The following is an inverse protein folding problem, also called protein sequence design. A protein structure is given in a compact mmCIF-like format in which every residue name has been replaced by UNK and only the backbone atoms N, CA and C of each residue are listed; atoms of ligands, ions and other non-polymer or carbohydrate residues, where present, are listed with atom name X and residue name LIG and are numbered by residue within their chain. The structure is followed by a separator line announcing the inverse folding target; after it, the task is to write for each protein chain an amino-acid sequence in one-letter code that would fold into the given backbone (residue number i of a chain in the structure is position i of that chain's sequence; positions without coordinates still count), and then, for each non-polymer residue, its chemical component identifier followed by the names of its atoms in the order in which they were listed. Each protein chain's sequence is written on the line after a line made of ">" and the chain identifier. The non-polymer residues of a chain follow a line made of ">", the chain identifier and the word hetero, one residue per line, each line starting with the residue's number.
data_IF_788384087980
#
_entry.id   IF_788384087980
#
_cell.length_a   1.000
_cell.length_b   1.000
_cell.length_c   1.000
_cell.angle_alpha   90.00
_cell.angle_beta   90.00
_cell.angle_gamma   90.00
#
_symmetry.space_group_name_H-M   'P 1'
#
loop_
_entity.id
_entity.type
_entity.pdbx_description
1 polymer ?
#
# COMPACT_ATOMS: atom_id res chain seq x y z
N UNK A 1 -31.37 -15.42 -11.38
CA UNK A 1 -31.23 -14.18 -12.10
C UNK A 1 -29.54 -13.97 -11.93
N UNK A 2 -28.79 -14.06 -13.03
CA UNK A 2 -27.75 -14.25 -13.63
C UNK A 2 -27.25 -12.00 -13.02
N UNK A 3 -26.26 -12.16 -11.82
CA UNK A 3 -25.84 -11.43 -11.65
C UNK A 3 -25.16 -10.16 -12.81
N UNK A 4 -25.05 -8.82 -13.29
CA UNK A 4 -24.32 -8.38 -14.46
C UNK A 4 -23.36 -8.53 -14.34
N UNK A 5 -22.16 -8.56 -15.20
CA UNK A 5 -21.03 -9.03 -15.67
C UNK A 5 -20.08 -8.09 -14.82
N UNK A 6 -19.14 -7.80 -13.78
CA UNK A 6 -18.07 -6.85 -13.46
C UNK A 6 -18.16 -6.22 -14.69
N UNK A 7 -17.59 -4.55 -13.96
CA UNK A 7 -16.95 -3.65 -15.16
C UNK A 7 -15.94 -4.54 -15.38
N UNK A 8 -15.55 -4.56 -16.93
CA UNK A 8 -14.73 -4.67 -17.23
C UNK A 8 -13.24 -3.50 -17.06
N UNK A 9 -12.63 -4.22 -16.53
CA UNK A 9 -11.56 -2.92 -15.90
C UNK A 9 -10.50 -2.80 -17.13
N UNK A 10 -9.60 -1.93 -17.08
CA UNK A 10 -8.35 -2.02 -18.20
C UNK A 10 -7.67 -3.19 -18.38
N UNK A 11 -6.77 -3.23 -19.42
CA UNK A 11 -5.67 -3.92 -19.75
C UNK A 11 -4.85 -4.53 -18.34
N UNK A 12 -4.69 -3.88 -16.82
CA UNK A 12 -4.49 -4.00 -15.69
C UNK A 12 -5.39 -5.17 -15.04
N UNK A 13 -7.02 -4.52 -15.34
CA UNK A 13 -7.78 -5.06 -14.57
C UNK A 13 -8.41 -4.22 -13.60
N UNK A 14 -7.75 -2.78 -13.56
CA UNK A 14 -7.82 -1.65 -12.51
C UNK A 14 -9.68 -0.76 -13.20
N UNK A 15 -10.48 -0.80 -11.78
CA UNK A 15 -11.56 -0.33 -12.15
C UNK A 15 -11.30 1.28 -13.26
N UNK A 16 -12.70 1.34 -13.80
CA UNK A 16 -12.42 2.52 -14.70
C UNK A 16 -12.46 3.92 -13.96
N UNK A 17 -11.69 4.69 -14.13
CA UNK A 17 -11.06 6.33 -13.62
C UNK A 17 -10.24 5.99 -12.22
N UNK A 18 -10.09 4.72 -12.42
CA UNK A 18 -8.85 4.54 -10.61
C UNK A 18 -7.65 4.95 -11.32
N UNK A 19 -7.20 4.39 -12.43
CA UNK A 19 -5.74 5.10 -12.65
C UNK A 19 -5.69 6.41 -13.13
N UNK A 20 -6.26 7.11 -13.36
CA UNK A 20 -6.59 8.57 -13.51
C UNK A 20 -6.52 9.42 -12.20
N UNK A 21 -7.46 8.93 -11.13
CA UNK A 21 -7.35 9.26 -9.75
C UNK A 21 -6.10 9.18 -9.08
N UNK A 22 -5.63 7.82 -9.39
CA UNK A 22 -3.85 7.50 -9.25
C UNK A 22 -3.01 8.70 -9.55
N UNK A 23 -2.76 9.08 -11.00
CA UNK A 23 -2.25 10.09 -11.76
C UNK A 23 -2.14 11.27 -11.13
N UNK A 24 -3.47 11.49 -10.48
CA UNK A 24 -3.58 12.84 -9.93
C UNK A 24 -3.30 12.95 -8.28
N UNK A 25 -3.10 11.65 -7.63
CA UNK A 25 -2.46 11.89 -6.45
C UNK A 25 -1.09 11.75 -6.22
N UNK A 26 -0.42 11.15 -7.27
CA UNK A 26 0.48 11.24 -7.92
C UNK A 26 1.44 12.13 -7.97
N UNK A 27 0.93 13.21 -8.73
CA UNK A 27 1.41 14.56 -9.33
C UNK A 27 1.43 15.44 -7.71
N UNK A 28 0.68 15.14 -7.02
CA UNK A 28 0.61 15.77 -5.74
C UNK A 28 2.18 15.28 -5.10
N UNK A 29 2.20 14.40 -4.63
CA UNK A 29 3.10 13.54 -4.10
C UNK A 29 4.33 13.74 -4.68
N UNK A 30 4.54 13.50 -6.45
CA UNK A 30 5.64 14.21 -6.85
C UNK A 30 5.97 16.19 -7.15
N UNK A 31 4.93 16.62 -6.55
CA UNK A 31 5.42 18.31 -6.00
C UNK A 31 5.83 17.96 -4.76
N UNK A 32 5.41 17.26 -3.90
CA UNK A 32 5.95 17.25 -2.41
C UNK A 32 7.34 16.85 -2.27
N UNK A 33 7.86 15.72 -3.10
CA UNK A 33 9.18 14.92 -3.37
C UNK A 33 10.13 16.01 -4.29
N UNK A 34 9.41 17.48 -5.29
CA UNK A 34 10.14 17.92 -5.61
C UNK A 34 10.73 19.38 -4.42
N UNK A 35 9.35 19.35 -3.58
CA UNK A 35 9.88 20.43 -2.26
C UNK A 35 11.10 19.93 -1.51
N UNK A 36 10.87 19.06 -1.55
CA UNK A 36 12.38 17.92 -0.47
C UNK A 36 13.66 18.03 -1.38
N UNK A 37 13.11 17.89 -2.40
CA UNK A 37 14.60 18.05 -3.42
C UNK A 37 15.21 19.45 -3.41
N UNK A 38 14.55 20.36 -3.02
CA UNK A 38 14.98 22.04 -3.47
C UNK A 38 15.11 22.64 -2.02
N UNK A 39 14.84 21.69 -0.69
CA UNK A 39 15.16 21.80 0.53
C UNK A 39 16.31 21.58 0.40
N UNK A 40 16.91 20.39 0.33
CA UNK A 40 18.05 19.43 0.16
C UNK A 40 19.01 20.17 -0.98
N UNK A 41 18.95 20.95 -1.86
CA UNK A 41 19.71 21.90 -2.65
C UNK A 41 20.17 22.85 -1.47
N UNK A 42 19.47 23.97 -0.41
CA UNK A 42 19.41 24.31 0.22
C UNK A 42 20.33 23.77 1.49
N UNK A 43 19.97 22.33 2.29
CA UNK A 43 20.92 21.80 3.18
C UNK A 43 20.73 20.28 2.94
N UNK A 44 21.72 19.91 2.20
CA UNK A 44 22.07 18.52 1.94
C UNK A 44 22.09 17.57 3.24
N UNK A 45 22.18 18.29 4.08
CA UNK A 45 22.68 17.25 5.60
C UNK A 45 21.47 17.25 6.31
N UNK A 46 20.53 17.67 5.61
CA UNK A 46 18.51 17.78 6.13
C UNK A 46 18.32 16.12 6.75
N UNK A 47 18.33 15.89 7.42
CA UNK A 47 18.29 14.21 7.86
C UNK A 47 16.45 14.18 7.76
N UNK A 48 15.67 15.20 8.34
CA UNK A 48 14.38 15.31 8.51
C UNK A 48 13.77 15.30 6.69
N UNK A 49 14.05 15.78 5.89
CA UNK A 49 14.13 16.00 4.27
C UNK A 49 14.37 14.63 3.61
N UNK A 50 15.68 14.00 3.91
CA UNK A 50 16.28 13.10 3.51
C UNK A 50 14.99 12.16 4.34
N UNK A 51 14.82 11.57 5.41
CA UNK A 51 13.81 10.66 5.19
C UNK A 51 12.60 10.39 4.96
N UNK A 52 11.86 11.91 5.15
CA UNK A 52 10.66 12.36 4.07
C UNK A 52 10.57 11.83 2.98
N UNK A 53 11.51 11.97 1.95
CA UNK A 53 11.93 11.85 0.67
C UNK A 53 11.86 9.99 0.49
N UNK A 54 12.57 9.40 1.44
CA UNK A 54 12.31 7.81 1.56
C UNK A 54 11.01 8.03 1.47
N UNK A 55 10.55 7.59 2.58
CA UNK A 55 9.46 7.52 2.86
C UNK A 55 8.02 7.98 1.43
N UNK A 56 8.27 8.78 0.91
CA UNK A 56 7.33 9.01 -0.48
C UNK A 56 8.22 8.27 -1.22
N UNK A 57 8.81 8.07 -1.31
CA UNK A 57 9.36 6.71 -2.51
C UNK A 57 8.98 5.56 -2.41
N UNK A 58 8.98 5.38 -1.29
CA UNK A 58 8.66 3.90 -0.64
C UNK A 58 7.27 3.73 -0.73
N UNK A 59 6.35 4.61 -0.68
CA UNK A 59 4.78 4.63 -0.95
C UNK A 59 4.40 4.58 -2.20
N UNK A 60 5.58 5.54 -3.17
CA UNK A 60 5.41 5.33 -4.66
C UNK A 60 6.02 3.83 -5.52
N UNK A 61 6.96 3.49 -4.58
CA UNK A 61 7.73 1.78 -4.98
C UNK A 61 6.31 1.03 -4.83
N UNK A 62 5.55 0.73 -3.79
CA UNK A 62 4.82 0.07 -3.46
C UNK A 62 3.42 0.24 -4.27
N UNK A 63 2.56 1.71 -4.83
CA UNK A 63 1.70 1.41 -5.30
C UNK A 63 1.77 1.36 -6.62
N UNK A 64 2.73 1.81 -7.33
CA UNK A 64 3.31 2.71 -8.91
C UNK A 64 2.58 1.20 -9.87
N UNK A 65 3.44 0.36 -9.40
CA UNK A 65 3.53 -0.97 -10.41
C UNK A 65 1.85 -1.46 -10.17
N UNK A 66 1.02 -1.56 -9.21
CA UNK A 66 -0.07 -1.96 -9.03
C UNK A 66 -1.21 -1.39 -10.17
N UNK A 67 -0.82 0.15 -10.18
CA UNK A 67 -1.85 0.88 -11.10
C UNK A 67 -0.54 1.02 -12.59
N UNK A 68 -0.02 -0.30 -12.69
CA UNK A 68 0.35 0.08 -14.29
C UNK A 68 1.53 0.89 -14.54
N UNK A 69 2.16 1.04 -13.65
CA UNK A 69 3.70 1.79 -13.90
C UNK A 69 4.60 1.48 -13.39
N UNK A 70 5.23 0.52 -14.03
CA UNK A 70 5.97 -0.47 -13.30
C UNK A 70 7.61 0.38 -13.63
N UNK A 71 7.58 0.90 -14.16
CA UNK A 71 8.81 1.95 -14.49
C UNK A 71 9.27 3.10 -13.36
N UNK A 72 7.99 3.74 -13.04
CA UNK A 72 7.88 4.42 -11.61
C UNK A 72 7.93 4.03 -10.65
N UNK A 73 7.83 2.56 -9.74
CA UNK A 73 7.86 1.88 -9.25
C UNK A 73 9.47 1.16 -9.46
N UNK A 74 10.20 1.18 -10.01
CA UNK A 74 11.83 1.12 -10.51
C UNK A 74 12.49 2.18 -9.89
N UNK A 75 12.08 3.33 -10.35
CA UNK A 75 12.55 4.69 -9.95
C UNK A 75 12.31 4.93 -8.35
N UNK A 76 11.07 4.92 -8.08
CA UNK A 76 11.31 4.89 -6.64
C UNK A 76 11.65 3.90 -6.02
N UNK A 77 11.84 2.87 -6.48
CA UNK A 77 13.00 1.88 -5.76
C UNK A 77 14.61 2.95 -5.74
N UNK A 78 15.09 3.11 -6.19
CA UNK A 78 16.14 3.31 -6.72
C UNK A 78 16.38 4.79 -5.56
N UNK A 79 15.13 5.63 -5.81
CA UNK A 79 15.19 6.87 -4.95
C UNK A 79 15.18 6.49 -3.50
N UNK A 80 14.43 5.67 -3.28
CA UNK A 80 14.37 5.05 -1.92
C UNK A 80 15.72 4.67 -1.29
N UNK A 81 16.31 4.10 -1.99
CA UNK A 81 17.65 3.32 -1.74
C UNK A 81 18.98 4.32 -1.60
N UNK A 82 18.89 5.33 -2.77
CA UNK A 82 19.49 6.46 -2.42
C UNK A 82 19.33 7.40 -1.06
N UNK A 83 18.19 7.68 -0.69
CA UNK A 83 17.72 8.36 0.41
C UNK A 83 18.18 7.72 2.07
N UNK A 84 18.32 6.20 1.98
CA UNK A 84 18.31 5.22 2.85
C UNK A 84 20.08 5.27 2.93
N UNK A 85 20.67 5.41 2.04
CA UNK A 85 22.12 5.83 1.90
C UNK A 85 22.62 7.19 2.09
N UNK A 86 21.86 7.91 2.39
CA UNK A 86 22.02 9.46 2.78
C UNK A 86 22.40 9.09 4.27
N UNK A 87 21.17 8.93 4.39
CA UNK A 87 20.82 8.83 6.08
C UNK A 87 22.09 7.94 6.80
N UNK A 88 22.44 6.43 6.33
CA UNK A 88 23.55 5.92 6.74
C UNK A 88 25.08 6.64 6.77
N UNK A 89 25.29 7.41 5.68
CA UNK A 89 26.80 7.95 5.05
C UNK A 89 26.43 9.66 5.44
N UNK A 90 26.26 10.49 6.35
CA UNK A 90 25.39 11.99 6.13
C UNK A 90 26.69 12.46 6.07
N UNK A 91 27.58 12.22 5.99
CA UNK A 91 28.93 13.18 5.64
C UNK A 91 29.31 13.09 4.23
N UNK A 92 28.52 11.92 3.50
CA UNK A 92 28.97 11.43 1.91
C UNK A 92 28.17 12.05 0.63
N UNK A 93 29.10 12.88 -0.05
CA UNK A 93 27.66 13.50 -1.39
C UNK A 93 26.83 14.58 -1.01
N UNK A 94 27.07 15.02 0.40
CA UNK A 94 25.83 16.21 0.68
C UNK A 94 25.69 17.41 0.27
N UNK A 95 26.32 17.50 -1.00
CA UNK A 95 26.36 19.37 -1.82
C UNK A 95 25.56 18.41 -2.87
N UNK A 96 25.15 17.05 -3.42
CA UNK A 96 24.81 16.76 -4.28
C UNK A 96 23.52 16.42 -4.10
N UNK A 97 23.15 15.45 -3.18
CA UNK A 97 21.76 14.92 -2.33
C UNK A 97 20.50 15.63 -3.21
N UNK A 98 20.42 16.95 -3.36
CA UNK A 98 19.47 17.97 -3.63
C UNK A 98 19.16 18.22 -5.01
N UNK A 99 20.34 17.81 -5.89
CA UNK A 99 20.58 17.43 -7.63
C UNK A 99 19.76 16.40 -8.13
N UNK A 100 20.82 15.21 -7.17
CA UNK A 100 20.63 13.90 -7.30
C UNK A 100 18.48 13.80 -6.97
N UNK A 101 18.38 14.41 -6.10
CA UNK A 101 17.08 13.99 -5.91
C UNK A 101 16.05 14.62 -6.94
N UNK A 102 16.24 15.86 -7.66
CA UNK A 102 15.68 16.18 -8.49
C UNK A 102 15.66 15.74 -9.95
N UNK A 103 16.59 14.98 -10.15
CA UNK A 103 17.23 14.17 -10.96
C UNK A 103 16.18 12.77 -10.99
N UNK A 104 15.44 12.73 -9.87
CA UNK A 104 15.08 11.05 -9.50
C UNK A 104 13.02 12.13 -9.96
N UNK A 105 13.15 13.05 -9.39
CA UNK A 105 11.57 14.11 -9.31
C UNK A 105 11.41 13.98 -11.36
N UNK A 106 12.26 13.98 -11.93
CA UNK A 106 12.08 13.98 -13.24
C UNK A 106 11.99 12.69 -13.65
N UNK A 107 12.43 11.55 -13.85
CA UNK A 107 12.80 10.21 -14.19
C UNK A 107 11.24 9.88 -13.39
N UNK A 108 10.44 9.95 -12.43
CA UNK A 108 9.55 9.65 -11.77
C UNK A 108 8.08 10.18 -12.80
N UNK A 109 8.55 11.26 -12.75
CA UNK A 109 7.56 12.44 -13.89
C UNK A 109 7.37 11.79 -15.36
N UNK A 110 8.45 11.19 -15.61
CA UNK A 110 8.99 10.90 -17.11
C UNK A 110 7.69 9.06 -16.88
N UNK A 111 8.12 8.77 -16.06
CA UNK A 111 7.62 7.36 -16.10
C UNK A 111 5.93 7.70 -15.59
N UNK A 112 5.41 8.50 -15.00
CA UNK A 112 3.80 8.42 -14.60
C UNK A 112 3.64 9.31 -15.75
N UNK A 113 4.04 9.76 -16.30
CA UNK A 113 2.81 11.33 -17.20
C UNK A 113 3.60 11.28 -18.77
N UNK A 114 4.14 10.52 -19.21
CA UNK A 114 5.21 10.29 -20.52
C UNK A 114 3.77 8.91 -21.21
N UNK A 115 3.10 9.95 -21.90
CA UNK A 115 2.10 9.74 -22.51
C UNK A 115 2.28 7.69 -23.00
N UNK A 116 1.87 6.97 -22.40
CA UNK A 116 1.21 5.59 -22.85
C UNK A 116 0.46 5.58 -23.65
N UNK A 117 0.06 5.41 -24.34
CA UNK A 117 -1.11 6.11 -25.68
C UNK A 117 -2.08 5.06 -25.09
N UNK A 118 -3.26 4.66 -24.78
CA UNK A 118 -4.81 4.79 -24.89
C UNK A 118 -5.77 5.50 -24.66
N UNK A 119 -6.66 5.73 -25.90
CA UNK A 119 -7.58 7.06 -25.83
C UNK A 119 -8.31 7.15 -24.50
N UNK A 120 -9.05 8.51 -24.50
CA UNK A 120 -10.28 8.67 -23.53
C UNK A 120 -11.20 8.97 -24.66
N UNK A 121 -12.44 8.68 -24.24
CA UNK A 121 -13.60 9.66 -23.60
C UNK A 121 -14.46 9.37 -22.61
N UNK A 122 -14.39 10.57 -21.82
CA UNK A 122 -15.89 10.76 -21.12
C UNK A 122 -16.11 10.74 -19.34
N UNK A 123 -15.99 11.19 -19.02
CA UNK A 123 -15.99 11.46 -17.41
C UNK A 123 -17.56 11.09 -16.97
N UNK A 124 -17.82 10.26 -16.32
CA UNK A 124 -19.65 10.51 -15.55
C UNK A 124 -18.73 10.62 -14.39
N UNK A 125 -19.70 11.45 -13.09
CA UNK A 125 -18.73 12.20 -12.16
C UNK A 125 -19.18 11.15 -11.12
N UNK A 126 -17.99 10.49 -10.54
CA UNK A 126 -17.83 9.93 -9.12
C UNK A 126 -18.96 10.41 -8.01
N UNK A 127 -19.41 9.52 -7.69
CA UNK A 127 -20.39 10.05 -6.33
C UNK A 127 -19.27 10.02 -4.98
N UNK A 128 -19.49 10.64 -4.08
CA UNK A 128 -18.62 11.55 -3.04
C UNK A 128 -18.74 10.20 -2.22
N UNK A 129 -17.68 10.11 -1.48
CA UNK A 129 -17.17 8.71 -0.77
C UNK A 129 -17.21 9.44 0.37
N UNK A 130 -18.67 9.25 1.19
CA UNK A 130 -19.00 9.39 2.70
C UNK A 130 -18.44 8.48 3.19
N UNK A 131 -17.68 9.03 4.61
CA UNK A 131 -17.53 7.70 5.63
C UNK A 131 -18.41 7.00 6.25
N UNK A 132 -17.65 5.75 6.16
CA UNK A 132 -18.86 4.89 6.45
C UNK A 132 -19.90 4.52 7.04
N UNK A 133 -21.18 4.22 6.78
CA UNK A 133 -22.41 3.98 6.99
C UNK A 133 -22.48 1.82 6.95
N UNK A 134 -22.65 1.56 8.32
CA UNK A 134 -22.61 -0.07 8.53
C UNK A 134 -23.53 -0.54 7.95
N UNK A 135 -23.32 -1.91 7.45
CA UNK A 135 -23.99 -2.85 6.91
C UNK A 135 -25.41 -3.04 7.93
N UNK A 136 -26.82 -3.10 7.18
CA UNK A 136 -27.69 -3.44 7.66
C UNK A 136 -28.14 -5.26 7.35
N UNK A 137 -27.60 -6.09 8.43
CA UNK A 137 -27.87 -7.38 8.25
C UNK A 137 -27.00 -7.88 9.42
N UNK A 138 -27.93 -8.72 10.18
CA UNK A 138 -26.88 -10.36 11.31
C UNK A 138 -26.86 -11.54 10.14
N UNK A 139 -26.01 -12.32 10.15
CA UNK A 139 -25.17 -12.83 11.56
C UNK A 139 -23.47 -12.16 11.35
N UNK A 140 -23.34 -12.05 12.56
CA UNK A 140 -21.67 -12.42 12.82
C UNK A 140 -21.30 -10.78 12.17
N UNK A 141 -21.07 -9.84 12.96
CA UNK A 141 -20.20 -8.22 13.03
C UNK A 141 -18.76 -8.35 12.73
N UNK A 142 -18.47 -9.44 12.55
CA UNK A 142 -16.88 -9.73 12.61
C UNK A 142 -16.30 -9.54 11.03
N UNK A 143 -15.27 -8.58 10.58
CA UNK A 143 -15.05 -8.59 9.74
C UNK A 143 -14.08 -9.79 9.03
N UNK A 144 -14.31 -10.15 7.73
CA UNK A 144 -13.50 -11.37 6.99
C UNK A 144 -12.33 -11.19 6.41
N UNK A 145 -11.74 -9.92 6.29
CA UNK A 145 -10.46 -9.38 5.86
C UNK A 145 -10.26 -7.71 6.90
N UNK A 146 -9.26 -7.69 7.24
CA UNK A 146 -8.95 -6.37 8.04
C UNK A 146 -7.57 -6.09 6.93
N UNK A 147 -7.28 -4.80 6.86
CA UNK A 147 -6.23 -4.43 5.94
C UNK A 147 -5.79 -3.62 6.87
N UNK A 148 -4.13 -3.35 7.23
CA UNK A 148 -3.31 -2.24 8.01
C UNK A 148 -2.75 -2.02 6.04
N UNK A 149 -2.54 -0.45 6.43
CA UNK A 149 -1.82 -0.08 5.09
C UNK A 149 -1.82 1.32 4.82
N UNK A 150 -0.90 2.04 4.99
CA UNK A 150 -0.45 3.34 5.05
C UNK A 150 -0.46 4.41 3.49
N UNK A 151 -0.50 3.22 2.54
CA UNK A 151 0.08 4.41 1.37
C UNK A 151 -1.77 4.30 0.79
N UNK A 152 -2.24 5.55 0.42
CA UNK A 152 -3.81 5.46 0.44
C UNK A 152 -4.16 5.17 -1.00
N UNK A 153 -3.58 5.41 -1.76
CA UNK A 153 -3.88 4.59 -3.23
C UNK A 153 -4.14 2.79 -2.99
N UNK A 154 -2.73 3.02 -2.50
CA UNK A 154 -2.86 0.90 -2.21
C UNK A 154 -4.20 0.43 -1.97
N UNK A 155 -4.47 0.91 -0.28
CA UNK A 155 -5.53 0.83 0.12
C UNK A 155 -7.05 0.71 0.00
N UNK A 156 -6.94 2.57 -1.11
CA UNK A 156 -8.42 2.54 -1.84
C UNK A 156 -8.74 1.48 -2.82
N UNK A 157 -7.51 0.95 -3.59
CA UNK A 157 -7.38 -0.04 -4.97
C UNK A 157 -7.92 -1.51 -4.04
N UNK A 158 -7.21 -1.78 -3.05
CA UNK A 158 -7.41 -3.06 -1.76
C UNK A 158 -9.21 -2.77 -1.65
N UNK A 159 -9.86 -2.14 -1.03
CA UNK A 159 -10.92 -1.00 -0.81
C UNK A 159 -12.11 -1.73 -1.54
N UNK A 160 -12.21 -1.44 -2.71
CA UNK A 160 -12.69 -1.49 -4.00
C UNK A 160 -12.36 -2.99 -4.52
N UNK A 161 -11.84 -3.23 -4.22
CA UNK A 161 -11.52 -4.70 -5.09
C UNK A 161 -12.30 -5.44 -3.93
N UNK A 162 -12.33 -5.25 -2.32
CA UNK A 162 -12.79 -6.06 -1.79
C UNK A 162 -14.18 -5.97 -1.71
N UNK A 163 -15.29 -4.31 -1.83
CA UNK A 163 -15.86 -4.09 -1.90
C UNK A 163 -16.67 -4.96 -2.87
N UNK A 164 -16.27 -4.66 -4.31
CA UNK A 164 -16.57 -5.05 -5.26
C UNK A 164 -16.76 -6.82 -5.12
N UNK A 165 -16.56 -8.01 -4.38
CA UNK A 165 -16.64 -8.98 -3.78
C UNK A 165 -17.13 -9.37 -2.62
N UNK A 166 -17.93 -8.42 -2.36
CA UNK A 166 -19.01 -8.41 -1.29
C UNK A 166 -17.89 -9.34 0.26
N UNK A 167 -16.79 -8.72 0.21
CA UNK A 167 -16.46 -9.25 1.65
C UNK A 167 -16.62 -7.90 2.55
N UNK A 168 -17.06 -8.49 3.89
CA UNK A 168 -16.62 -7.47 5.04
C UNK A 168 -15.03 -7.23 5.45
N UNK A 169 -15.18 -5.85 5.28
CA UNK A 169 -13.73 -5.47 5.84
C UNK A 169 -13.24 -4.35 7.19
N UNK A 170 -12.15 -4.09 7.39
CA UNK A 170 -12.20 -3.18 8.09
C UNK A 170 -10.79 -2.33 7.74
N UNK A 171 -10.43 -1.33 7.38
CA UNK A 171 -9.08 -0.54 6.97
C UNK A 171 -8.37 0.16 8.37
N UNK A 172 -6.82 0.19 8.31
CA UNK A 172 -6.66 0.52 9.04
C UNK A 172 -5.08 1.83 8.73
N UNK A 173 -5.13 2.77 8.67
CA UNK A 173 -4.12 3.70 7.92
C UNK A 173 -2.83 3.88 8.97
N UNK A 174 -2.82 3.22 10.25
CA UNK A 174 -1.91 3.36 11.26
C UNK A 174 -1.50 2.27 12.08
N UNK A 175 -0.79 1.56 12.16
CA UNK A 175 -0.38 0.49 12.68
C UNK A 175 -0.47 0.21 14.14
N UNK A 176 -0.25 1.36 14.95
CA UNK A 176 -0.58 1.55 16.81
C UNK A 176 -2.04 1.34 16.33
N UNK A 177 -2.68 2.37 15.96
CA UNK A 177 -4.35 2.30 15.66
C UNK A 177 -4.67 0.82 15.70
N UNK A 178 -4.43 0.42 14.61
CA UNK A 178 -4.51 -0.96 14.68
C UNK A 178 -4.48 -1.92 15.43
N UNK A 179 -3.19 -1.77 16.18
CA UNK A 179 -2.68 -3.09 16.92
C UNK A 179 -3.53 -2.64 18.56
N UNK A 180 -3.79 -1.63 18.38
CA UNK A 180 -4.86 -1.18 19.84
C UNK A 180 -6.22 -1.72 19.60
N UNK A 181 -6.81 -1.97 18.37
CA UNK A 181 -8.48 -2.08 18.11
C UNK A 181 -8.44 -3.56 17.81
N UNK A 182 -6.83 -4.06 17.27
CA UNK A 182 -7.28 -5.40 17.06
C UNK A 182 -6.94 -6.35 18.41
N UNK A 183 -6.40 -6.14 19.23
CA UNK A 183 -6.40 -6.41 20.80
C UNK A 183 -7.49 -6.91 21.38
N UNK A 184 -8.65 -6.06 20.94
CA UNK A 184 -9.66 -5.28 21.63
C UNK A 184 -10.58 -6.12 21.16
N UNK A 185 -10.85 -6.42 20.09
CA UNK A 185 -11.43 -7.24 18.91
C UNK A 185 -12.14 -8.27 19.14
N UNK A 186 -13.62 -8.76 19.26
CA UNK A 186 -14.18 -9.62 19.38
C UNK A 186 -14.05 -11.03 18.26
N UNK A 187 -13.82 -12.16 17.49
CA UNK A 187 -13.82 -12.81 17.10
C UNK A 187 -13.83 -14.00 17.12
N UNK A 188 -14.59 -14.16 18.13
CA UNK A 188 -15.07 -15.98 18.54
C UNK A 188 -16.64 -16.03 17.47
N UNK A 189 -17.22 -14.71 17.40
CA UNK A 189 -18.55 -15.31 16.30
C UNK A 189 -17.89 -15.19 14.87
N UNK A 190 -16.83 -15.52 14.47
CA UNK A 190 -16.85 -16.06 13.28
C UNK A 190 -15.97 -16.76 13.01
N UNK A 191 -16.80 -18.19 11.82
CA UNK A 191 -16.57 -19.57 11.54
C UNK A 191 -14.74 -19.41 11.12
N UNK A 192 -14.21 -18.46 11.35
CA UNK A 192 -13.09 -18.91 10.72
C UNK A 192 -11.98 -17.14 11.78
N UNK A 193 -11.33 -17.40 12.47
CA UNK A 193 -10.45 -16.26 12.48
C UNK A 193 -10.26 -15.22 11.41
N UNK A 194 -10.34 -13.37 11.68
CA UNK A 194 -10.38 -12.96 9.83
C UNK A 194 -8.78 -13.10 9.77
N UNK A 195 -8.84 -12.64 8.29
CA UNK A 195 -7.62 -12.15 7.57
C UNK A 195 -7.10 -11.20 7.59
N UNK A 196 -5.78 -11.17 7.85
CA UNK A 196 -5.42 -9.39 8.31
C UNK A 196 -4.19 -9.40 7.85
N UNK A 197 -4.41 -8.44 6.56
CA UNK A 197 -2.99 -8.13 5.56
C UNK A 197 -2.55 -7.33 6.07
N UNK A 198 -1.37 -7.38 6.32
CA UNK A 198 -0.74 -6.51 7.77
C UNK A 198 0.44 -6.10 6.48
N UNK A 199 0.99 -4.96 6.51
CA UNK A 199 1.79 -4.09 5.17
C UNK A 199 3.41 -3.89 6.65
N UNK A 200 3.89 -4.92 5.96
CA UNK A 200 5.40 -4.40 7.38
C UNK A 200 6.11 -2.80 7.11
N UNK A 201 5.82 -2.43 6.32
CA UNK A 201 6.91 -1.57 6.15
C UNK A 201 6.17 -0.05 6.60
N UNK A 202 5.32 -0.06 8.10
CA UNK A 202 4.32 0.52 8.62
C UNK A 202 5.23 1.97 9.07
N UNK A 203 4.89 3.19 9.06
CA UNK A 203 5.34 4.25 9.61
C UNK A 203 5.21 4.04 11.38
N UNK A 204 6.14 4.01 12.09
CA UNK A 204 6.54 4.24 13.74
C UNK A 204 6.32 2.93 14.18
N UNK A 205 5.70 2.32 13.36
CA UNK A 205 5.64 0.44 14.25
C UNK A 205 4.90 -0.35 13.48
N UNK A 206 6.08 -1.22 12.80
CA UNK A 206 6.06 -2.28 12.12
C UNK A 206 5.27 -3.39 12.12
N UNK A 207 5.22 -4.09 10.93
CA UNK A 207 3.78 -5.10 10.98
C UNK A 207 4.83 -5.93 11.84
N UNK A 208 5.87 -6.36 11.51
CA UNK A 208 6.38 -7.75 12.75
C UNK A 208 6.52 -7.53 13.58
N UNK A 209 6.24 -6.03 13.95
CA UNK A 209 6.62 -5.69 16.01
C UNK A 209 4.78 -5.96 16.11
N UNK A 210 3.65 -5.31 15.05
CA UNK A 210 2.26 -5.74 15.18
C UNK A 210 1.52 -7.11 15.55
N UNK A 211 2.39 -8.25 14.46
CA UNK A 211 2.44 -9.40 14.56
C UNK A 211 3.09 -9.96 15.68
N UNK A 212 3.72 -9.40 16.25
CA UNK A 212 4.89 -10.18 17.30
C UNK A 212 3.78 -10.37 18.68
N UNK A 213 3.45 -8.95 18.58
CA UNK A 213 2.61 -8.67 19.79
C UNK A 213 1.23 -9.21 20.03
N UNK A 214 0.64 -9.41 18.43
CA UNK A 214 -0.57 -10.15 18.44
C UNK A 214 -0.33 -11.49 19.10
N UNK A 215 0.61 -12.17 18.29
CA UNK A 215 0.83 -13.47 18.82
C UNK A 215 1.13 -13.74 20.10
N UNK A 216 1.67 -12.38 21.21
CA UNK A 216 1.71 -12.86 22.58
C UNK A 216 1.33 -12.92 23.01
N UNK A 217 -0.27 -11.81 22.63
CA UNK A 217 -1.27 -11.36 23.59
C UNK A 217 -2.77 -12.25 23.47
N UNK A 218 -2.65 -12.24 21.89
CA UNK A 218 -4.02 -13.03 21.53
C UNK A 218 -3.92 -14.32 20.26
N UNK A 219 -3.03 -15.16 20.48
CA UNK A 219 -2.20 -16.03 19.37
C UNK A 219 -3.55 -17.09 18.80
N UNK A 220 -3.45 -16.90 17.05
CA UNK A 220 -4.30 -17.37 16.86
C UNK A 220 -5.60 -16.55 16.17
N UNK A 221 -5.73 -15.06 16.84
CA UNK A 221 -6.72 -14.39 17.04
C UNK A 221 -7.10 -13.86 15.21
N UNK A 222 -6.01 -13.85 15.00
CA UNK A 222 -6.17 -13.37 13.23
C UNK A 222 -5.18 -14.56 12.56
N UNK A 223 -5.37 -14.52 11.00
CA UNK A 223 -4.72 -15.52 10.12
C UNK A 223 -3.94 -14.37 9.15
N UNK A 224 -2.67 -13.84 9.73
CA UNK A 224 -2.10 -13.03 9.08
C UNK A 224 -1.23 -13.06 7.52
N UNK A 225 -1.52 -12.23 6.65
CA UNK A 225 -0.72 -12.36 5.33
C UNK A 225 0.05 -10.85 5.49
N UNK A 226 1.10 -11.20 5.36
CA UNK A 226 2.27 -9.64 5.02
C UNK A 226 2.20 -9.37 3.33
N UNK A 227 1.87 -8.01 3.39
CA UNK A 227 2.38 -7.04 2.60
C UNK A 227 3.52 -6.52 2.26
N UNK A 228 4.39 -6.43 1.36
CA UNK A 228 5.66 -5.63 1.22
C UNK A 228 6.07 -5.71 0.19
N UNK A 229 7.37 -4.33 0.12
CA UNK A 229 8.14 -4.50 -1.27
C UNK A 229 9.39 -5.12 -0.77
N UNK A 230 9.91 -5.62 -0.08
CA UNK A 230 10.68 -6.96 0.34
C UNK A 230 10.47 -8.06 -0.24
N UNK A 231 10.92 -8.61 -1.35
CA UNK A 231 10.85 -9.94 -1.92
C UNK A 231 11.46 -11.03 -1.93
N UNK A 232 12.39 -10.46 -1.10
CA UNK A 232 13.65 -11.56 -0.29
C UNK A 232 13.47 -12.95 0.40
N UNK A 233 13.97 -14.15 0.01
CA UNK A 233 13.54 -15.31 0.34
C UNK A 233 14.46 -15.04 1.90
N UNK A 234 15.04 -15.00 2.56
CA UNK A 234 15.28 -14.34 3.94
C UNK A 234 14.22 -13.54 4.47
N UNK A 235 13.26 -12.80 3.93
CA UNK A 235 12.53 -12.09 4.82
C UNK A 235 11.35 -12.89 4.68
N UNK A 236 11.05 -12.94 3.39
CA UNK A 236 9.12 -14.24 3.56
C UNK A 236 9.68 -15.24 4.41
N UNK A 237 10.52 -16.14 4.92
CA UNK A 237 10.96 -17.27 5.24
C UNK A 237 10.89 -16.69 6.93
N UNK A 238 11.31 -15.21 7.39
CA UNK A 238 11.42 -14.68 8.46
C UNK A 238 10.07 -14.75 9.02
N UNK A 239 9.30 -14.11 8.56
CA UNK A 239 7.64 -14.21 9.11
C UNK A 239 6.72 -15.67 8.87
N UNK A 240 7.34 -16.64 8.13
CA UNK A 240 6.85 -17.75 7.99
C UNK A 240 6.92 -18.59 9.07
N UNK A 241 8.33 -18.35 9.61
CA UNK A 241 8.76 -19.09 10.50
C UNK A 241 8.46 -18.13 12.04
N UNK A 242 7.92 -17.08 11.87
CA UNK A 242 7.04 -16.53 12.99
C UNK A 242 5.66 -17.09 13.06
N UNK A 243 5.19 -18.32 11.60
CA UNK A 243 3.44 -18.56 12.17
C UNK A 243 2.65 -17.51 10.90
N UNK A 244 3.49 -16.71 10.59
CA UNK A 244 2.59 -15.94 9.48
C UNK A 244 2.03 -16.90 8.69
N UNK A 245 0.66 -16.68 7.59
CA UNK A 245 0.49 -17.51 6.99
C UNK A 245 1.13 -17.62 5.24
N UNK A 246 1.18 -15.99 5.00
CA UNK A 246 1.81 -16.36 3.61
C UNK A 246 1.97 -14.96 2.99
N UNK A 247 2.62 -14.45 2.14
CA UNK A 247 3.09 -13.18 1.68
C UNK A 247 2.38 -12.82 0.40
N UNK A 248 2.32 -11.26 0.57
CA UNK A 248 1.97 -10.57 -1.06
C UNK A 248 2.95 -9.48 -1.12
N UNK A 249 3.90 -9.50 -2.06
CA UNK A 249 5.10 -8.67 -2.85
C UNK A 249 4.15 -7.74 -3.34
N UNK A 250 5.10 -6.76 -3.09
CA UNK A 250 4.44 -5.42 -3.61
C UNK A 250 5.30 -5.29 -4.93
N UNK A 251 5.34 -4.06 -6.32
CA UNK A 251 3.80 -4.06 -6.43
C UNK A 251 3.36 -5.32 -7.04
N UNK A 252 1.74 -5.26 -6.80
CA UNK A 252 0.66 -6.28 -6.58
C UNK A 252 -0.52 -5.73 -7.87
N UNK A 253 -0.59 -7.06 -8.62
CA UNK A 253 -1.92 -7.11 -9.26
C UNK A 253 -3.34 -7.48 -8.56
N UNK A 254 -4.16 -6.15 -8.55
CA UNK A 254 -5.27 -6.33 -7.82
C UNK A 254 -5.91 -7.88 -8.25
N UNK A 255 -5.95 -8.29 -9.21
CA UNK A 255 -6.51 -9.06 -9.84
C UNK A 255 -5.98 -10.53 -9.36
N UNK A 256 -4.36 -10.43 -8.91
CA UNK A 256 -4.02 -11.96 -8.45
C UNK A 256 -4.27 -11.52 -6.44
N UNK A 257 -4.68 -10.62 -6.48
CA UNK A 257 -4.45 -10.24 -4.94
C UNK A 257 -5.93 -10.82 -4.42
N UNK A 258 -6.77 -10.00 -4.97
CA UNK A 258 -8.19 -10.77 -4.72
C UNK A 258 -8.32 -11.98 -5.11
N UNK A 259 -8.14 -12.96 -6.02
CA UNK A 259 -7.89 -14.61 -5.91
C UNK A 259 -6.84 -15.44 -4.64
N UNK A 260 -6.04 -14.56 -4.16
CA UNK A 260 -4.92 -14.95 -3.10
C UNK A 260 -5.87 -14.62 -1.65
N UNK A 261 -6.26 -13.91 -1.68
CA UNK A 261 -7.66 -13.30 -0.77
C UNK A 261 -8.70 -14.29 -0.53
N UNK A 262 -9.59 -14.33 -1.81
CA UNK A 262 -10.12 -15.16 -1.44
C UNK A 262 -9.96 -16.93 -1.07
N UNK A 263 -8.74 -17.58 -1.60
CA UNK A 263 -8.65 -19.06 -0.99
C UNK A 263 -8.06 -18.94 0.19
N UNK A 264 -7.23 -17.78 0.86
CA UNK A 264 -7.27 -17.68 2.26
C UNK A 264 -8.62 -17.50 2.98
N UNK A 265 -9.70 -16.11 3.20
CA UNK A 265 -10.47 -16.78 3.26
C UNK A 265 -11.43 -17.99 3.30
N UNK A 266 -11.12 -18.15 2.32
CA UNK A 266 -12.04 -20.07 2.27
C UNK A 266 -13.18 -19.64 1.13
N UNK A 267 -13.64 -18.70 0.32
CA UNK A 267 -14.94 -18.55 -0.38
C UNK A 267 -14.51 -19.55 -1.70
#
# INVERSE_FOLDING_TARGET
>A
MTSPPPPQGDDFGLPPGVRDQYLQGARDQLGAIAELAERLIAAGDDTAAIDELRRDAHRLRGSAGSFGFPQASVVAAELEEAAKHWLEQPGNGVANRGQAARGYVRRLAAALFTKQSAAAPLAAPSPPIAAASPPTGEPSDVPEVIVVEDDPALAELLTFGLEARGYRFLHFRNGREALELLKTMDTRGSRQPPLLLLDVDLPALDGYSIFDELQQECPGKFRVVFTTVHGSETEQLRGLEAGAMDYMVKPMSLRVALEKIRRWVGR
#
